data_IF_383308300385
#
_entry.id   IF_383308300385
#
_cell.length_a   1.000
_cell.length_b   1.000
_cell.length_c   1.000
_cell.angle_alpha   90.00
_cell.angle_beta   90.00
_cell.angle_gamma   90.00
#
_symmetry.space_group_name_H-M   'P 1'
#
loop_
_entity.id
_entity.type
_entity.pdbx_description
1 polymer ?
#
# COMPACT_ATOMS: atom_id res chain seq x y z
N UNK A 1 57.18 12.34 9.04
CA UNK A 1 55.70 12.16 8.00
C UNK A 1 55.15 10.57 8.78
N UNK A 2 54.07 10.97 8.92
CA UNK A 2 53.35 9.48 9.67
C UNK A 2 53.26 8.15 9.33
N UNK A 3 53.97 7.60 10.23
CA UNK A 3 53.16 6.08 10.07
C UNK A 3 52.11 5.94 10.62
N UNK A 4 51.82 5.96 9.96
CA UNK A 4 49.80 5.53 9.96
C UNK A 4 50.17 3.67 10.28
N UNK A 5 49.84 3.62 11.62
CA UNK A 5 49.91 2.02 12.12
C UNK A 5 49.36 1.32 11.84
N UNK A 6 50.27 0.07 10.87
CA UNK A 6 48.86 -0.93 10.01
C UNK A 6 48.25 -1.09 11.17
N UNK A 7 46.64 -0.86 10.71
CA UNK A 7 45.77 -1.13 11.80
C UNK A 7 45.10 -2.72 11.36
N UNK A 8 45.45 -3.18 12.51
CA UNK A 8 45.17 -4.83 12.59
C UNK A 8 43.28 -4.97 12.44
N UNK A 9 42.78 -5.27 11.33
CA UNK A 9 41.50 -5.14 11.15
C UNK A 9 40.70 -6.10 11.65
N UNK A 10 41.37 -7.56 12.49
CA UNK A 10 41.36 -8.53 13.41
C UNK A 10 40.86 -8.00 14.77
N UNK A 11 41.95 -6.98 14.87
CA UNK A 11 41.43 -6.14 16.38
C UNK A 11 40.54 -5.13 16.26
N UNK A 12 40.18 -4.82 15.07
CA UNK A 12 39.09 -4.06 15.36
C UNK A 12 37.64 -4.42 14.63
N UNK A 13 38.03 -5.58 14.20
CA UNK A 13 36.16 -6.01 13.61
C UNK A 13 35.48 -6.54 14.76
N UNK A 14 35.90 -7.26 16.01
CA UNK A 14 35.13 -7.18 17.61
C UNK A 14 34.83 -6.02 17.75
N UNK A 15 35.90 -4.98 17.52
CA UNK A 15 35.13 -3.60 17.97
C UNK A 15 33.89 -2.72 16.73
N UNK A 16 33.89 -3.21 15.82
CA UNK A 16 32.56 -2.65 15.03
C UNK A 16 31.01 -3.37 15.78
N UNK A 17 30.26 -2.22 16.17
CA UNK A 17 29.31 -2.56 16.79
C UNK A 17 27.71 -3.18 15.82
N UNK A 18 28.17 -4.18 15.46
CA UNK A 18 27.67 -5.11 14.75
C UNK A 18 26.80 -6.15 15.36
N UNK A 19 25.79 -5.90 15.79
CA UNK A 19 25.49 -7.34 16.10
C UNK A 19 24.50 -7.92 15.31
N UNK A 20 23.79 -9.30 15.77
CA UNK A 20 22.94 -9.76 14.71
C UNK A 20 21.73 -8.75 14.04
N UNK A 21 21.34 -7.96 14.82
CA UNK A 21 20.38 -7.09 14.56
C UNK A 21 20.51 -6.22 13.48
N UNK A 22 21.77 -5.68 13.67
CA UNK A 22 22.88 -4.67 12.57
C UNK A 22 23.22 -5.14 11.51
N UNK A 23 23.73 -6.70 11.97
CA UNK A 23 23.80 -7.28 10.48
C UNK A 23 22.77 -7.45 9.41
N UNK A 24 21.16 -7.65 10.29
CA UNK A 24 20.65 -8.03 9.35
C UNK A 24 19.82 -6.89 9.10
N UNK A 25 20.15 -5.21 9.24
CA UNK A 25 19.68 -4.16 9.28
C UNK A 25 20.58 -3.43 7.86
N UNK A 26 21.96 -3.73 8.47
CA UNK A 26 22.89 -3.56 6.89
C UNK A 26 22.89 -4.83 5.67
N UNK A 27 22.29 -5.91 6.34
CA UNK A 27 22.27 -6.79 4.95
C UNK A 27 21.78 -5.84 3.61
N UNK A 28 22.07 -6.58 2.53
CA UNK A 28 21.78 -6.30 1.58
C UNK A 28 20.48 -6.52 1.23
N UNK A 29 19.27 -5.32 1.43
CA UNK A 29 18.15 -5.50 1.48
C UNK A 29 17.60 -5.31 -0.32
N UNK A 30 17.31 -5.66 -0.86
CA UNK A 30 16.39 -4.52 -1.89
C UNK A 30 15.37 -3.81 -1.81
N UNK A 31 15.48 -2.50 -2.47
CA UNK A 31 14.75 -1.56 -2.19
C UNK A 31 13.48 -1.32 -2.88
N UNK A 32 12.25 -2.48 -2.28
CA UNK A 32 10.65 -2.68 -2.67
C UNK A 32 10.17 -0.88 -2.64
N UNK A 33 10.01 -0.46 -3.78
CA UNK A 33 8.83 0.83 -3.63
C UNK A 33 7.33 -0.06 -4.79
N UNK A 34 6.68 -0.08 -3.95
CA UNK A 34 5.41 -0.36 -4.37
C UNK A 34 4.47 0.79 -5.35
N UNK A 35 4.23 0.31 -6.27
CA UNK A 35 3.14 1.43 -6.99
C UNK A 35 2.13 0.77 -7.06
N UNK A 36 0.99 1.66 -7.49
CA UNK A 36 -0.52 1.04 -7.78
C UNK A 36 -0.29 0.65 -9.00
N UNK A 37 -1.69 0.00 -9.27
CA UNK A 37 -2.09 -0.50 -11.09
C UNK A 37 -2.53 0.85 -11.53
N UNK A 38 -1.98 1.06 -12.64
CA UNK A 38 -2.73 2.11 -13.63
C UNK A 38 -3.90 2.90 -13.76
N UNK A 39 -4.77 1.56 -13.24
CA UNK A 39 -6.18 1.92 -13.70
C UNK A 39 -6.69 2.25 -12.34
N UNK A 40 -6.16 2.66 -10.74
CA UNK A 40 -6.28 2.73 -9.76
C UNK A 40 -5.81 3.90 -9.29
N UNK A 41 -6.81 4.56 -8.96
CA UNK A 41 -6.19 5.61 -7.43
C UNK A 41 -5.82 5.47 -6.82
N UNK A 42 -4.27 5.81 -6.01
CA UNK A 42 -3.74 5.22 -4.94
C UNK A 42 -3.10 6.46 -4.41
N UNK A 43 -3.14 7.12 -3.28
CA UNK A 43 -2.55 8.27 -3.00
C UNK A 43 -2.24 8.14 -1.45
N UNK A 44 -0.95 9.08 -1.18
CA UNK A 44 -1.04 9.46 0.56
C UNK A 44 -1.69 10.64 0.81
N UNK A 45 -1.90 11.39 -0.06
CA UNK A 45 -2.39 12.90 -0.17
C UNK A 45 -3.66 12.67 -0.03
N UNK A 46 -4.80 13.28 0.51
CA UNK A 46 -6.02 13.45 0.69
C UNK A 46 -6.40 13.85 -1.13
N UNK A 47 -7.46 13.35 -1.07
CA UNK A 47 -8.06 12.69 -2.91
C UNK A 47 -9.37 13.84 -2.60
N UNK A 48 -9.53 14.82 -3.33
CA UNK A 48 -10.74 15.79 -3.05
C UNK A 48 -11.97 14.92 -3.67
N UNK A 49 -12.74 15.22 -1.98
CA UNK A 49 -14.12 14.61 -2.48
C UNK A 49 -15.39 15.71 -2.03
N UNK A 50 -16.35 15.34 -2.39
CA UNK A 50 -17.52 16.46 -1.81
C UNK A 50 -18.65 15.30 -1.21
N UNK A 51 -19.47 15.57 -0.15
CA UNK A 51 -21.00 15.17 0.26
C UNK A 51 -21.66 14.91 -0.76
N UNK A 52 -22.30 13.59 -0.63
CA UNK A 52 -23.71 13.84 -1.05
C UNK A 52 -24.51 14.85 -1.25
N UNK A 53 -25.50 15.25 -2.04
CA UNK A 53 -26.25 16.74 -1.62
C UNK A 53 -27.36 16.22 -1.90
N UNK A 54 -28.66 16.80 -1.21
CA UNK A 54 -29.97 16.48 -0.45
C UNK A 54 -30.94 16.14 -1.82
N UNK A 55 -30.39 16.45 -3.01
CA UNK A 55 -31.54 16.34 -4.05
C UNK A 55 -30.97 14.50 -4.45
N UNK A 56 -29.64 14.67 -4.38
CA UNK A 56 -29.25 13.07 -4.47
C UNK A 56 -29.80 12.12 -3.73
N UNK A 57 -29.87 12.62 -2.60
CA UNK A 57 -30.18 11.64 -1.07
C UNK A 57 -31.80 11.51 -1.40
N UNK A 58 -32.46 12.35 -2.07
CA UNK A 58 -34.07 11.60 -2.19
C UNK A 58 -34.36 11.03 -3.28
N UNK A 59 -33.33 10.31 -3.83
CA UNK A 59 -33.16 9.59 -5.36
C UNK A 59 -33.72 7.91 -4.63
N UNK A 60 -34.46 7.38 -4.72
CA UNK A 60 -34.56 5.97 -4.08
C UNK A 60 -33.80 5.07 -5.00
N UNK A 61 -32.62 5.11 -6.27
CA UNK A 61 -31.80 4.60 -6.02
C UNK A 61 -30.43 4.91 -5.88
N UNK A 62 -29.97 6.09 -5.57
CA UNK A 62 -29.00 6.64 -4.72
C UNK A 62 -28.75 5.97 -2.99
N UNK A 63 -27.76 5.85 -2.85
CA UNK A 63 -27.49 5.38 -1.64
C UNK A 63 -26.20 5.44 -1.16
N UNK A 64 -26.29 6.45 0.27
CA UNK A 64 -25.55 7.74 0.79
C UNK A 64 -24.42 5.89 1.20
N UNK A 65 -22.77 6.21 1.00
CA UNK A 65 -22.32 5.48 1.47
C UNK A 65 -21.16 6.32 2.22
N UNK A 66 -20.85 7.82 2.50
CA UNK A 66 -20.40 8.62 3.49
C UNK A 66 -20.26 8.33 4.89
N UNK A 67 -19.25 7.72 5.39
CA UNK A 67 -18.95 7.37 6.69
C UNK A 67 -19.04 6.10 7.14
N UNK A 68 -19.61 5.34 6.02
CA UNK A 68 -19.35 3.88 5.77
C UNK A 68 -18.00 3.42 6.37
N UNK A 69 -18.01 2.23 7.35
CA UNK A 69 -16.48 1.87 7.90
C UNK A 69 -16.73 0.60 7.54
N UNK A 70 -15.54 -0.38 6.90
CA UNK A 70 -15.49 -1.60 7.04
C UNK A 70 -14.41 -2.11 6.74
N UNK A 71 -13.85 -3.00 7.50
CA UNK A 71 -12.53 -3.28 7.47
C UNK A 71 -11.74 -2.40 8.04
N UNK A 72 -10.36 -2.38 6.78
CA UNK A 72 -9.23 -1.24 7.20
C UNK A 72 -10.03 0.37 6.17
N UNK A 73 -11.31 0.43 5.88
CA UNK A 73 -12.02 1.27 4.91
C UNK A 73 -12.81 2.20 6.11
N UNK A 74 -12.39 3.51 5.78
CA UNK A 74 -13.51 4.58 5.41
C UNK A 74 -13.75 5.54 4.45
N UNK A 75 -15.12 5.43 4.27
CA UNK A 75 -15.94 6.31 3.04
C UNK A 75 -15.65 7.84 3.28
N UNK A 76 -15.23 8.73 2.67
CA UNK A 76 -15.30 9.91 3.04
C UNK A 76 -16.16 10.55 2.21
N UNK A 77 -16.44 10.24 1.34
CA UNK A 77 -17.37 10.72 0.16
C UNK A 77 -17.05 10.83 -1.16
N UNK A 78 -18.00 10.97 -1.86
CA UNK A 78 -18.21 11.10 -3.32
C UNK A 78 -16.77 11.51 -4.17
N UNK A 79 -15.80 11.39 -5.07
CA UNK A 79 -15.05 11.66 -5.85
C UNK A 79 -15.42 13.12 -6.51
N UNK A 80 -14.59 14.37 -6.48
CA UNK A 80 -14.89 15.41 -7.36
C UNK A 80 -14.17 15.03 -8.69
N UNK A 81 -13.34 14.76 -8.72
CA UNK A 81 -12.64 14.32 -10.36
C UNK A 81 -12.60 12.36 -10.64
N UNK A 82 -13.42 11.81 -11.15
CA UNK A 82 -13.57 10.95 -11.72
C UNK A 82 -12.61 10.32 -13.17
N UNK A 83 -11.67 9.24 -13.32
CA UNK A 83 -11.19 8.86 -14.43
C UNK A 83 -11.95 7.96 -15.75
N UNK A 84 -13.18 8.01 -14.83
CA UNK A 84 -14.02 6.94 -15.38
C UNK A 84 -15.45 7.09 -15.09
N UNK A 85 -16.54 6.34 -16.42
CA UNK A 85 -18.26 7.08 -16.11
C UNK A 85 -18.22 6.11 -14.92
N UNK A 86 -19.27 6.68 -14.02
CA UNK A 86 -20.25 6.44 -12.79
C UNK A 86 -19.77 7.03 -11.31
N UNK A 87 -20.25 6.88 -10.52
CA UNK A 87 -20.09 7.89 -9.07
C UNK A 87 -19.29 6.73 -8.76
N UNK A 88 -17.62 7.62 -8.58
CA UNK A 88 -16.93 7.09 -7.19
C UNK A 88 -16.46 7.73 -6.03
N UNK A 89 -16.28 6.58 -4.81
CA UNK A 89 -15.97 6.97 -3.64
C UNK A 89 -14.75 6.98 -3.34
N UNK A 90 -14.59 8.25 -2.63
CA UNK A 90 -13.26 8.67 -1.93
C UNK A 90 -12.79 7.58 -0.28
N UNK A 91 -12.17 6.83 -0.12
CA UNK A 91 -11.97 6.62 0.98
C UNK A 91 -10.40 6.13 1.74
N UNK A 92 -10.59 6.26 2.83
CA UNK A 92 -9.69 6.80 3.63
C UNK A 92 -9.04 5.52 4.31
N UNK A 93 -8.02 4.79 4.12
CA UNK A 93 -7.40 3.21 4.85
C UNK A 93 -6.88 3.61 6.01
N UNK A 94 -6.52 3.28 7.13
CA UNK A 94 -6.35 2.99 8.54
C UNK A 94 -4.85 3.06 8.68
N UNK A 95 -3.98 2.62 7.29
CA UNK A 95 -2.78 3.06 6.92
C UNK A 95 -2.19 4.41 6.71
N UNK A 96 -3.37 5.69 6.30
CA UNK A 96 -3.29 6.94 6.21
C UNK A 96 -3.26 6.82 4.71
N UNK A 97 -3.26 6.05 3.70
CA UNK A 97 -3.82 6.19 2.52
C UNK A 97 -5.37 6.71 1.75
N UNK A 98 -5.27 7.35 0.75
CA UNK A 98 -6.11 7.53 0.05
C UNK A 98 -6.43 6.82 -1.31
N UNK A 99 -7.49 6.21 -1.55
CA UNK A 99 -8.16 5.49 -2.54
C UNK A 99 -9.40 5.68 -2.71
N UNK A 100 -9.69 5.84 -4.53
CA UNK A 100 -11.03 5.76 -5.25
C UNK A 100 -11.12 4.33 -5.68
N UNK A 101 -12.84 4.11 -4.82
CA UNK A 101 -13.63 3.26 -5.26
C UNK A 101 -14.99 2.97 -5.96
N UNK A 102 -15.29 2.22 -6.24
CA UNK A 102 -16.40 1.97 -6.78
C UNK A 102 -17.81 1.48 -5.80
N UNK A 103 -19.12 2.01 -6.21
CA UNK A 103 -20.33 2.21 -5.03
C UNK A 103 -20.73 0.76 -5.44
N UNK A 104 -20.28 -0.44 -6.42
CA UNK A 104 -20.57 -2.22 -6.07
C UNK A 104 -19.91 -2.44 -5.19
N UNK A 105 -18.55 -1.57 -4.68
CA UNK A 105 -17.20 -2.89 -4.07
C UNK A 105 -17.75 -2.47 -2.13
N UNK A 106 -17.98 -0.93 -2.22
CA UNK A 106 -18.38 -0.48 -0.74
C UNK A 106 -19.88 -1.11 -0.25
N UNK A 107 -20.85 -1.55 -1.63
CA UNK A 107 -21.89 -1.75 -0.75
C UNK A 107 -21.97 -3.71 -0.65
N UNK A 108 -21.31 -4.32 -1.36
CA UNK A 108 -20.67 -5.98 -0.90
C UNK A 108 -19.91 -5.47 0.40
N UNK A 109 -19.26 -4.24 1.00
CA UNK A 109 -18.52 -4.12 1.96
C UNK A 109 -19.64 -4.04 3.10
N UNK A 110 -20.53 -3.04 2.65
CA UNK A 110 -21.70 -2.58 4.16
C UNK A 110 -22.87 -4.27 4.26
N UNK A 111 -22.54 -5.09 3.19
CA UNK A 111 -23.23 -6.28 3.61
C UNK A 111 -22.54 -7.22 3.88
N UNK A 112 -21.51 -6.45 4.38
CA UNK A 112 -20.77 -7.93 5.56
C UNK A 112 -19.56 -9.05 4.76
N UNK A 113 -19.38 -9.01 3.22
CA UNK A 113 -18.95 -9.57 2.58
C UNK A 113 -17.74 -9.76 2.10
N UNK A 114 -16.94 -8.52 2.55
CA UNK A 114 -15.18 -7.94 2.96
C UNK A 114 -15.02 -8.39 3.68
N UNK A 115 -14.55 -9.39 4.40
CA UNK A 115 -14.21 -10.14 5.80
C UNK A 115 -13.32 -11.18 5.83
N UNK A 116 -12.58 -11.13 7.35
CA UNK A 116 -11.08 -12.21 7.12
C UNK A 116 -10.10 -12.21 6.14
N UNK A 117 -9.77 -13.18 5.45
CA UNK A 117 -8.86 -12.65 4.07
C UNK A 117 -9.29 -11.74 2.98
N UNK A 118 -10.52 -11.75 2.82
CA UNK A 118 -11.56 -10.38 1.84
C UNK A 118 -11.58 -8.95 2.43
N UNK A 119 -10.60 -8.75 3.89
CA UNK A 119 -10.96 -7.68 4.72
C UNK A 119 -10.70 -6.41 3.21
N UNK A 120 -11.66 -5.52 3.70
CA UNK A 120 -11.91 -4.05 2.80
C UNK A 120 -10.01 -3.35 3.41
N UNK A 121 -9.55 -3.07 2.78
CA UNK A 121 -8.70 -1.96 2.88
C UNK A 121 -7.71 -1.91 1.40
N UNK A 122 -6.97 -0.73 1.70
CA UNK A 122 -6.33 -0.22 0.46
C UNK A 122 -5.30 -1.31 -0.50
N UNK A 123 -4.89 -0.69 -1.81
CA UNK A 123 -4.18 -1.82 -2.25
C UNK A 123 -2.92 -1.85 -1.76
N UNK A 124 -2.54 -1.05 -1.50
CA UNK A 124 -1.22 -1.08 -0.66
C UNK A 124 -1.13 -2.17 0.20
N UNK A 125 -1.87 -2.03 1.41
CA UNK A 125 -2.01 -2.72 2.56
C UNK A 125 -2.49 -4.18 2.19
N UNK A 126 -3.39 -4.54 1.04
CA UNK A 126 -3.59 -5.63 0.54
C UNK A 126 -2.43 -6.54 -0.02
N UNK A 127 -1.61 -5.83 -0.70
CA UNK A 127 -0.33 -6.14 -1.71
C UNK A 127 0.47 -6.47 -0.38
N UNK A 128 1.25 -5.54 0.97
CA UNK A 128 1.59 -6.17 1.62
C UNK A 128 1.21 -7.12 2.58
N UNK A 129 -0.12 -7.60 3.23
CA UNK A 129 -0.80 -8.11 3.70
C UNK A 129 -0.37 -9.79 2.74
N UNK A 130 -0.26 -9.78 1.01
CA UNK A 130 0.07 -11.14 0.75
C UNK A 130 1.39 -11.26 0.35
N UNK A 131 2.23 -10.46 0.66
CA UNK A 131 3.73 -10.66 0.93
C UNK A 131 3.89 -11.60 2.01
N UNK A 132 3.37 -10.92 3.43
CA UNK A 132 3.47 -11.57 4.40
C UNK A 132 3.11 -12.65 4.75
N UNK A 133 1.86 -13.54 4.28
CA UNK A 133 1.63 -14.34 3.89
C UNK A 133 2.56 -15.44 2.85
N UNK A 134 3.50 -15.08 2.63
CA UNK A 134 4.43 -15.61 1.16
C UNK A 134 3.66 -15.92 -0.06
N UNK A 135 2.28 -15.08 -0.25
CA UNK A 135 2.32 -14.67 -1.45
C UNK A 135 2.68 -14.08 -2.47
N UNK A 136 3.08 -14.19 -3.39
CA UNK A 136 4.30 -13.31 -4.51
C UNK A 136 3.69 -13.60 -6.38
N UNK A 137 4.27 -12.66 -6.67
CA UNK A 137 3.50 -13.16 -8.27
C UNK A 137 4.69 -13.46 -8.88
N UNK A 138 4.79 -14.94 -9.52
CA UNK A 138 5.70 -15.48 -10.09
C UNK A 138 6.39 -14.72 -10.71
N UNK A 139 5.58 -14.00 -11.92
CA UNK A 139 6.28 -13.11 -12.82
C UNK A 139 6.64 -11.99 -12.53
N UNK A 140 6.56 -11.41 -11.47
CA UNK A 140 7.19 -9.62 -10.64
C UNK A 140 8.89 -10.58 -10.07
N UNK A 141 8.33 -11.99 -9.24
CA UNK A 141 9.86 -12.70 -8.88
C UNK A 141 10.85 -12.61 -10.02
N UNK A 142 10.49 -13.45 -10.63
CA UNK A 142 11.25 -13.64 -11.85
C UNK A 142 11.84 -12.10 -12.66
N UNK A 143 11.05 -11.34 -12.93
CA UNK A 143 11.76 -10.27 -13.85
C UNK A 143 12.79 -9.36 -12.72
N UNK A 144 12.26 -9.97 -11.38
CA UNK A 144 13.52 -9.09 -10.27
C UNK A 144 14.27 -9.78 -10.55
N UNK A 145 14.61 -11.15 -9.94
CA UNK A 145 15.26 -11.80 -10.34
C UNK A 145 16.36 -11.73 -11.56
N UNK A 146 15.97 -11.36 -12.59
CA UNK A 146 16.81 -10.89 -13.99
C UNK A 146 16.88 -10.01 -13.89
N UNK A 147 16.48 -8.49 -13.46
CA UNK A 147 17.21 -7.92 -12.87
C UNK A 147 18.34 -7.33 -11.87
N UNK A 148 18.73 -8.77 -11.07
CA UNK A 148 19.76 -8.20 -10.12
C UNK A 148 20.45 -9.22 -10.79
N UNK A 149 20.19 -10.43 -11.83
CA UNK A 149 21.76 -11.27 -12.65
C UNK A 149 22.22 -9.91 -13.35
N UNK A 150 21.54 -9.14 -13.94
CA UNK A 150 21.99 -7.93 -14.77
C UNK A 150 23.01 -7.18 -13.96
N UNK A 151 22.28 -6.59 -13.04
CA UNK A 151 23.02 -5.68 -12.37
C UNK A 151 24.49 -5.92 -11.36
N UNK A 152 24.55 -7.78 -11.26
CA UNK A 152 25.63 -8.35 -10.93
C UNK A 152 26.52 -8.63 -12.05
N UNK A 153 26.80 -8.67 -13.06
CA UNK A 153 27.35 -8.36 -14.44
C UNK A 153 28.06 -6.99 -14.40
#
# INVERSE_FOLDING_TARGET
>A
MTRLARVDMDAVAPLYPSDKVAGRVAGRGEHFEWSPPETSIHSRDPIPYRQPTEAETILPSFVDLAGLKSGRLTVMGIAVESISPGQRWVVRCVCGSYEVRRARYLKACAAYQKTGDNEAMCLACAYTRRLQNGRFDPKKAAAAAEAIQNCIR
#
